data_IF_582628133798
#
_entry.id   IF_582628133798
#
_cell.length_a   1.000
_cell.length_b   1.000
_cell.length_c   1.000
_cell.angle_alpha   90.00
_cell.angle_beta   90.00
_cell.angle_gamma   90.00
#
_symmetry.space_group_name_H-M   'P 1'
#
loop_
_entity.id
_entity.type
_entity.pdbx_description
1 polymer ?
#
# COMPACT_ATOMS: atom_id res chain seq x y z
N UNK A 1 -5.83 16.37 7.75
CA UNK A 1 -6.65 16.02 9.41
C UNK A 1 -5.85 14.22 9.13
N UNK A 2 -4.76 14.15 9.89
CA UNK A 2 -4.51 12.94 10.31
C UNK A 2 -5.67 11.57 10.22
N UNK A 3 -5.94 10.73 9.33
CA UNK A 3 -6.11 9.51 9.38
C UNK A 3 -5.59 9.01 10.45
N UNK A 4 -6.30 8.43 11.08
CA UNK A 4 -6.01 7.87 12.53
C UNK A 4 -4.64 6.25 11.86
N UNK A 5 -3.88 6.07 11.86
CA UNK A 5 -3.04 4.55 11.60
C UNK A 5 -3.94 3.94 12.11
N UNK A 6 -4.03 3.50 13.11
CA UNK A 6 -5.30 2.05 13.81
C UNK A 6 -6.63 1.98 13.16
N UNK A 7 -7.00 3.07 12.30
CA UNK A 7 -8.02 3.21 11.55
C UNK A 7 -8.24 2.40 9.57
N UNK A 8 -6.59 3.13 9.48
CA UNK A 8 -6.05 2.47 8.27
C UNK A 8 -6.42 0.72 8.35
N UNK A 9 -4.91 0.78 9.43
CA UNK A 9 -4.80 -0.35 10.06
C UNK A 9 -6.21 -2.14 10.02
N UNK A 10 -6.79 -1.03 10.78
CA UNK A 10 -8.41 -1.88 11.04
C UNK A 10 -8.92 -2.30 9.51
N UNK A 11 -9.01 -1.17 8.81
CA UNK A 11 -9.75 -1.46 7.21
C UNK A 11 -9.33 -1.98 6.55
N UNK A 12 -7.64 -2.31 6.40
CA UNK A 12 -6.79 -3.48 5.61
C UNK A 12 -6.94 -4.83 6.06
N UNK A 13 -7.14 -5.17 7.64
CA UNK A 13 -7.11 -6.43 8.26
C UNK A 13 -8.82 -7.12 8.13
N UNK A 14 -9.43 -5.85 7.92
CA UNK A 14 -10.91 -6.18 7.81
C UNK A 14 -11.43 -6.77 6.43
N UNK A 15 -10.88 -6.03 5.52
CA UNK A 15 -10.87 -6.30 3.95
C UNK A 15 -9.96 -7.20 3.69
N UNK A 16 -8.60 -7.71 4.13
CA UNK A 16 -7.75 -8.95 4.28
C UNK A 16 -8.38 -9.89 4.81
N UNK A 17 -8.67 -10.16 5.86
CA UNK A 17 -9.53 -11.28 6.27
C UNK A 17 -10.37 -11.74 5.57
N UNK A 18 -11.22 -11.12 4.57
CA UNK A 18 -12.39 -11.12 3.61
C UNK A 18 -12.23 -11.46 2.29
N UNK A 19 -10.82 -11.57 1.66
CA UNK A 19 -10.27 -11.61 1.31
C UNK A 19 -8.93 -12.82 0.57
N UNK A 20 -8.56 -13.32 -0.29
CA UNK A 20 -7.33 -14.03 -0.62
C UNK A 20 -6.12 -13.09 -1.32
N UNK A 21 -5.42 -12.43 -0.46
CA UNK A 21 -4.30 -11.26 -0.60
C UNK A 21 -3.27 -12.28 -0.10
N UNK A 22 -3.32 -13.47 -0.85
CA UNK A 22 -1.60 -13.67 -0.58
C UNK A 22 -0.78 -12.94 -1.57
N UNK A 23 0.39 -12.19 -0.60
CA UNK A 23 1.60 -11.52 -0.93
C UNK A 23 2.41 -11.90 -1.92
N UNK A 24 1.95 -11.71 -3.29
CA UNK A 24 2.73 -11.51 -4.40
C UNK A 24 2.43 -10.29 -4.65
N UNK A 25 3.94 -9.42 -5.49
CA UNK A 25 4.50 -8.06 -5.13
C UNK A 25 2.69 -7.40 -6.37
N UNK A 26 2.16 -8.23 -7.21
CA UNK A 26 1.90 -7.33 -7.96
C UNK A 26 -0.14 -7.72 -7.47
N UNK A 27 -0.52 -7.88 -5.95
CA UNK A 27 -1.05 -7.87 -5.53
C UNK A 27 -0.91 -7.04 -4.19
N UNK A 28 0.43 -6.66 -3.58
CA UNK A 28 0.54 -5.63 -2.81
C UNK A 28 0.66 -4.18 -3.58
N UNK A 29 1.42 -4.44 -4.89
CA UNK A 29 0.88 -2.95 -5.96
C UNK A 29 -0.59 -2.53 -5.81
N UNK A 30 -1.69 -3.51 -6.40
CA UNK A 30 -2.81 -3.12 -6.56
C UNK A 30 -3.68 -2.82 -5.30
N UNK A 31 -3.12 -3.95 -3.94
CA UNK A 31 -3.78 -3.38 -3.05
C UNK A 31 -3.12 -1.50 -2.16
N UNK A 32 -2.52 -1.33 -2.30
CA UNK A 32 -1.28 -0.10 -2.08
C UNK A 32 -2.20 1.49 -3.22
N UNK A 33 -2.68 0.53 -4.39
CA UNK A 33 -3.22 1.75 -5.16
C UNK A 33 -4.44 1.85 -4.65
N UNK A 34 -5.50 0.65 -4.68
CA UNK A 34 -6.60 0.47 -4.50
C UNK A 34 -6.88 1.37 -2.64
N UNK A 35 -6.10 1.28 -1.91
CA UNK A 35 -6.11 1.85 -0.64
C UNK A 35 -5.55 3.37 -0.66
N UNK A 36 -5.03 3.65 -1.45
CA UNK A 36 -4.69 5.14 -1.72
C UNK A 36 -6.08 5.93 -2.00
N UNK A 37 -6.41 5.03 -3.52
CA UNK A 37 -8.03 6.15 -4.02
C UNK A 37 -9.13 5.68 -3.01
N UNK A 38 -9.16 4.90 -1.78
CA UNK A 38 -9.73 4.76 -0.97
C UNK A 38 -9.59 6.36 0.33
N UNK A 39 -8.61 6.27 -0.10
CA UNK A 39 -7.91 7.37 1.15
C UNK A 39 -8.45 8.88 0.33
N UNK A 40 -8.13 8.91 -0.84
CA UNK A 40 -8.30 10.37 -2.02
C UNK A 40 -7.53 10.58 -1.95
N UNK A 41 -6.19 9.64 -2.89
CA UNK A 41 -5.07 9.96 -3.17
C UNK A 41 -3.72 10.82 -2.37
N UNK A 42 -3.67 10.99 -0.98
CA UNK A 42 -3.07 11.52 -0.34
C UNK A 42 -1.83 10.59 0.02
N UNK A 43 -0.97 9.58 -0.20
CA UNK A 43 -0.13 8.97 -0.01
C UNK A 43 0.94 8.82 -0.75
N UNK A 44 2.30 8.44 -0.58
CA UNK A 44 3.45 8.43 -1.15
C UNK A 44 3.94 6.46 -1.37
N UNK A 45 3.90 6.17 -3.05
CA UNK A 45 4.32 4.96 -2.84
C UNK A 45 6.01 4.75 -2.93
N UNK A 46 6.04 3.50 -2.08
CA UNK A 46 7.69 3.01 -1.60
C UNK A 46 7.50 1.67 -1.85
N UNK A 47 8.55 0.94 -2.60
CA UNK A 47 8.58 -0.30 -3.34
C UNK A 47 9.97 -0.99 -2.77
N UNK A 48 10.26 -2.04 -2.40
CA UNK A 48 11.40 -3.23 -2.24
C UNK A 48 11.43 -3.47 -3.48
N UNK A 49 12.71 -3.57 -4.01
CA UNK A 49 13.43 -4.01 -5.39
C UNK A 49 13.53 -5.71 -5.38
N UNK A 50 13.50 -6.42 -6.25
CA UNK A 50 13.28 -7.79 -6.54
C UNK A 50 14.32 -8.40 -6.31
N UNK A 51 15.51 -7.61 -5.89
CA UNK A 51 16.88 -8.22 -5.52
C UNK A 51 16.52 -8.81 -3.93
N UNK A 52 15.46 -8.32 -3.01
CA UNK A 52 15.44 -8.28 -1.63
C UNK A 52 14.73 -10.01 -1.43
N UNK A 53 15.76 -10.76 -0.76
CA UNK A 53 15.24 -12.43 -0.81
C UNK A 53 13.95 -12.65 0.32
N UNK A 54 13.82 -11.38 1.20
CA UNK A 54 12.41 -11.86 1.96
C UNK A 54 11.24 -11.02 1.71
N UNK A 55 11.59 -9.74 0.72
CA UNK A 55 10.57 -8.83 0.44
C UNK A 55 10.70 -8.08 -0.68
N UNK A 56 11.24 -8.76 -1.95
CA UNK A 56 11.50 -8.21 -3.31
C UNK A 56 10.09 -8.30 -4.25
N UNK A 57 9.30 -8.06 -3.34
CA UNK A 57 8.08 -8.22 -4.10
C UNK A 57 6.85 -7.18 -3.22
N UNK A 58 7.60 -6.25 -2.14
CA UNK A 58 6.84 -5.63 -1.41
C UNK A 58 6.69 -4.23 -1.94
N UNK A 59 5.30 -3.58 -2.03
CA UNK A 59 4.87 -2.07 -2.30
C UNK A 59 4.21 -1.65 -1.02
N UNK A 60 4.76 -0.47 -0.24
CA UNK A 60 4.12 -0.06 0.82
C UNK A 60 3.81 1.86 0.53
N UNK A 61 2.44 1.92 0.76
CA UNK A 61 1.76 3.29 0.32
C UNK A 61 1.95 3.92 2.21
N UNK A 62 2.75 5.30 2.16
CA UNK A 62 3.34 5.74 2.90
C UNK A 62 2.34 6.51 2.81
N UNK A 63 1.35 7.19 4.00
CA UNK A 63 0.79 8.06 4.85
C UNK A 63 1.04 8.60 6.07
N UNK A 64 1.17 10.05 5.80
CA UNK A 64 1.92 11.15 7.42
C UNK A 64 3.25 10.11 7.77
N UNK A 65 3.58 9.27 8.68
CA UNK A 65 4.72 9.06 9.24
C UNK A 65 4.48 7.66 9.21
N UNK A 66 3.33 6.50 8.48
CA UNK A 66 3.08 5.63 8.91
C UNK A 66 3.08 4.75 7.33
N UNK A 67 3.68 3.43 7.20
CA UNK A 67 3.51 2.53 6.02
C UNK A 67 2.40 1.60 6.05
N UNK A 68 1.82 1.63 5.01
CA UNK A 68 0.58 0.52 4.60
C UNK A 68 0.71 -0.33 3.48
N UNK A 69 0.63 -1.42 3.80
CA UNK A 69 0.24 -3.02 2.63
C UNK A 69 -0.71 -3.56 2.75
N UNK A 70 -0.68 -4.84 2.40
CA UNK A 70 -1.91 -5.66 2.49
C UNK A 70 -1.51 -6.64 4.14
N UNK A 71 -0.45 -6.70 4.47
CA UNK A 71 -0.27 -7.30 5.72
C UNK A 71 -0.71 -6.12 7.00
N UNK A 72 -0.73 -5.01 6.37
CA UNK A 72 -0.89 -4.00 8.03
C UNK A 72 -0.35 -2.69 7.86
N UNK A 73 -0.39 -2.45 8.64
CA UNK A 73 0.44 -0.74 9.28
C UNK A 73 2.09 -1.31 9.58
N UNK A 74 2.92 -1.01 9.09
CA UNK A 74 4.35 -0.75 9.81
C UNK A 74 4.54 0.51 9.75
N UNK A 75 5.78 0.67 11.35
CA UNK A 75 5.88 2.07 11.40
C UNK A 75 7.19 2.05 10.38
N UNK A 76 7.52 3.94 10.53
CA UNK A 76 9.01 4.13 9.83
C UNK A 76 9.78 3.45 10.51
N UNK A 77 10.13 3.08 11.94
CA UNK A 77 11.33 2.15 12.45
C UNK A 77 10.77 0.89 12.24
N UNK A 78 9.96 0.22 12.18
CA UNK A 78 9.84 -1.42 11.78
C UNK A 78 10.07 -1.44 10.08
N UNK A 79 10.31 -0.51 9.35
CA UNK A 79 9.91 -0.23 7.82
C UNK A 79 11.94 0.09 8.15
N UNK A 80 11.92 1.13 8.35
CA UNK A 80 13.97 1.52 8.94
C UNK A 80 14.58 0.08 9.44
N UNK A 81 14.01 -0.45 10.24
CA UNK A 81 14.68 -1.72 10.99
C UNK A 81 14.66 -2.94 9.71
N UNK A 82 13.57 -3.55 8.92
CA UNK A 82 13.68 -4.02 8.05
C UNK A 82 14.46 -4.28 7.23
N UNK A 83 14.45 -2.53 6.71
CA UNK A 83 15.49 -2.50 5.66
C UNK A 83 17.03 -1.82 5.50
N UNK A 84 17.03 -1.49 6.90
CA UNK A 84 18.49 -0.69 7.38
C UNK A 84 19.86 -2.04 6.86
N UNK A 85 18.99 -3.09 7.46
CA UNK A 85 19.72 -4.24 6.77
C UNK A 85 20.46 -4.65 5.30
N UNK A 86 19.28 -4.26 4.36
CA UNK A 86 19.72 -3.61 2.97
C UNK A 86 18.95 -2.66 2.17
N UNK A 87 19.37 -1.35 2.27
CA UNK A 87 19.22 -0.13 2.07
C UNK A 87 19.30 0.46 0.43
N UNK A 88 19.93 -0.25 -0.18
CA UNK A 88 20.30 -0.03 -1.55
C UNK A 88 18.81 -0.29 -2.38
N UNK A 89 17.80 -1.61 -1.85
CA UNK A 89 16.63 -2.23 -2.21
C UNK A 89 15.30 -1.48 -2.11
N UNK A 90 15.33 -0.42 -0.87
CA UNK A 90 14.57 0.65 -0.73
C UNK A 90 14.56 1.95 -1.52
N UNK A 91 13.13 2.13 -2.05
CA UNK A 91 12.81 3.26 -2.77
C UNK A 91 11.59 4.03 -3.08
N UNK A 92 11.49 5.07 -3.50
CA UNK A 92 10.13 5.90 -3.80
C UNK A 92 10.01 5.40 -5.47
N UNK A 93 8.47 4.85 -5.46
CA UNK A 93 8.24 3.89 -6.69
C UNK A 93 7.46 5.09 -7.75
N UNK A 94 7.57 6.63 -7.23
CA UNK A 94 7.01 7.54 -8.29
C UNK A 94 5.41 7.62 -8.18
N UNK A 95 5.14 7.90 -9.50
CA UNK A 95 3.82 7.22 -10.00
C UNK A 95 2.98 6.04 -9.76
N UNK A 96 1.66 5.60 -10.13
CA UNK A 96 0.99 4.07 -9.87
C UNK A 96 1.03 3.66 -10.99
N UNK A 97 1.90 4.56 -12.84
CA UNK A 97 2.19 3.49 -13.53
C UNK A 97 3.26 2.77 -13.07
N UNK A 98 4.32 3.62 -12.53
CA UNK A 98 5.38 3.17 -12.49
C UNK A 98 5.45 1.63 -11.44
N UNK A 99 4.86 2.39 -10.30
CA UNK A 99 4.29 1.09 -9.58
C UNK A 99 4.48 -0.66 -9.86
N UNK A 100 3.30 0.06 -11.02
CA UNK A 100 2.45 -1.50 -11.18
C UNK A 100 3.69 -2.04 -12.65
N UNK A 101 4.41 -1.33 -12.85
CA UNK A 101 5.49 -1.76 -14.27
C UNK A 101 7.03 -1.79 -13.07
N UNK A 102 6.74 -1.54 -12.19
CA UNK A 102 8.44 -2.25 -11.52
C UNK A 102 7.72 -3.40 -10.77
N UNK A 103 6.31 -3.59 -10.05
CA UNK A 103 5.80 -4.82 -9.89
C UNK A 103 5.93 -5.97 -10.48
N UNK A 104 5.36 -5.67 -12.06
CA UNK A 104 5.98 -6.38 -13.49
C UNK A 104 6.92 -7.16 -13.73
N UNK A 105 8.06 -5.84 -13.56
CA UNK A 105 9.14 -6.40 -14.20
C UNK A 105 10.20 -6.90 -12.85
N UNK A 106 9.68 -7.31 -11.77
CA UNK A 106 9.86 -8.18 -10.70
C UNK A 106 9.39 -9.35 -10.33
N UNK A 107 9.08 -9.82 -11.75
CA UNK A 107 8.13 -11.43 -12.51
C UNK A 107 7.22 -11.78 -11.64
N UNK A 108 6.31 -10.88 -10.99
CA UNK A 108 5.01 -11.10 -9.94
C UNK A 108 3.89 -10.90 -11.13
N UNK A 109 3.74 -11.74 -11.41
CA UNK A 109 2.21 -11.60 -12.05
C UNK A 109 1.30 -12.29 -11.06
N UNK A 110 0.43 -10.88 -10.88
CA UNK A 110 -0.88 -11.09 -9.48
C UNK A 110 -1.80 -11.86 -10.58
N UNK A 111 -2.70 -13.03 -9.49
CA UNK A 111 -3.80 -13.49 -9.97
C UNK A 111 -5.04 -12.04 -10.12
N UNK A 112 -6.04 -11.67 -11.98
CA UNK A 112 -6.82 -10.93 -11.25
C UNK A 112 -7.36 -10.35 -10.08
N UNK A 113 -7.56 -9.04 -9.72
CA UNK A 113 -8.27 -8.72 -8.94
C UNK A 113 -9.02 -7.71 -9.10
N UNK A 114 -10.09 -8.06 -8.47
CA UNK A 114 -11.00 -6.85 -8.82
C UNK A 114 -11.19 -5.60 -8.00
N UNK A 115 -10.32 -4.96 -8.53
CA UNK A 115 -10.26 -3.45 -8.11
C UNK A 115 -11.34 -2.41 -7.79
N UNK A 116 -11.97 -2.64 -8.11
CA UNK A 116 -13.26 -1.34 -8.11
C UNK A 116 -14.01 -2.16 -6.71
N UNK A 117 -14.13 -3.78 -6.38
CA UNK A 117 -14.56 -4.35 -5.33
C UNK A 117 -13.77 -4.04 -4.54
N UNK A 118 -12.47 -4.18 -4.22
CA UNK A 118 -11.74 -4.08 -3.54
C UNK A 118 -11.48 -2.66 -3.00
N UNK A 119 -11.51 -1.31 -3.95
CA UNK A 119 -11.81 0.31 -3.28
C UNK A 119 -12.98 0.33 -2.83
N UNK A 120 -13.89 -0.16 -2.93
CA UNK A 120 -15.62 0.19 -2.52
C UNK A 120 -15.49 -0.56 -1.31
N UNK A 121 -14.83 -1.74 -0.75
CA UNK A 121 -14.64 -2.46 0.43
C UNK A 121 -13.92 -1.73 1.59
N UNK A 122 -12.75 -1.22 0.73
CA UNK A 122 -11.81 -0.57 1.62
C UNK A 122 -12.49 0.77 2.28
N UNK A 123 -13.00 1.27 0.96
CA UNK A 123 -13.95 2.74 1.44
C UNK A 123 -15.04 2.35 2.44
N UNK A 124 -15.62 1.41 2.22
CA UNK A 124 -16.51 0.85 3.34
C UNK A 124 -16.41 0.85 4.69
N UNK A 125 -15.05 -0.35 4.88
CA UNK A 125 -14.63 -0.21 6.20
C UNK A 125 -13.70 1.13 6.70
N UNK A 126 -13.14 1.68 5.74
CA UNK A 126 -12.77 2.97 6.42
C UNK A 126 -13.53 3.82 6.93
N UNK A 127 -14.95 3.58 6.56
CA UNK A 127 -16.08 4.69 6.30
C UNK A 127 -15.70 5.70 6.01
N UNK A 128 -16.91 7.09 6.70
CA UNK A 128 -16.64 8.40 5.71
C UNK A 128 -15.26 8.98 5.83
N UNK A 129 -14.61 9.09 5.08
CA UNK A 129 -13.29 9.97 4.98
C UNK A 129 -13.36 11.51 4.79
N UNK A 130 -12.82 12.24 5.99
CA UNK A 130 -13.41 13.59 5.55
C UNK A 130 -12.69 14.05 4.36
N UNK A 131 -13.42 14.71 3.79
CA UNK A 131 -13.14 15.23 2.15
C UNK A 131 -11.65 15.58 2.27
N UNK A 132 -10.49 15.93 1.21
CA UNK A 132 -9.64 16.57 0.79
C UNK A 132 -10.04 18.03 0.60
N UNK A 133 -9.04 19.05 1.96
CA UNK A 133 -9.34 20.21 1.49
C UNK A 133 -9.63 20.23 -0.31
N UNK A 134 -10.70 20.84 -0.87
CA UNK A 134 -10.76 21.39 -1.71
C UNK A 134 -9.81 22.95 -1.88
N UNK A 135 -9.23 23.12 -2.91
CA UNK A 135 -8.11 24.26 -2.90
C UNK A 135 -8.60 25.17 -1.69
N UNK A 136 -7.37 25.55 -1.22
CA UNK A 136 -7.82 27.14 -0.55
C UNK A 136 -8.12 28.55 -1.36
N UNK A 137 -9.48 29.14 -0.87
CA UNK A 137 -9.76 29.68 -1.88
C UNK A 137 -9.49 30.89 -1.66
#
# INVERSE_FOLDING_TARGET
MAHSSTRIAAAIAEVVAGGRFDGFSGNCARFAIALNHALGDVGEFHIVDGGHPEYADHVLLKVGDDFFDADGASSAEDVENTWDEAPEYFGEAGEEESVLRLADDSGCMAAPLDMEALEERLREALGPVDAPFGPAA
#
